data_IF_443165049014
#
_entry.id   IF_443165049014
#
_cell.length_a   1.000
_cell.length_b   1.000
_cell.length_c   1.000
_cell.angle_alpha   90.00
_cell.angle_beta   90.00
_cell.angle_gamma   90.00
#
_symmetry.space_group_name_H-M   'P 1'
#
loop_
_entity.id
_entity.type
_entity.pdbx_description
1 polymer ?
#
# COMPACT_ATOMS: atom_id res chain seq x y z
N UNK A 1 -17.63 6.89 6.16
CA UNK A 1 -18.70 6.60 5.21
C UNK A 1 -17.79 6.13 4.65
N UNK A 2 -18.17 4.68 4.06
CA UNK A 2 -16.96 4.44 2.66
C UNK A 2 -17.48 4.98 1.68
N UNK A 3 -15.91 5.02 0.66
CA UNK A 3 -15.76 5.52 -0.38
C UNK A 3 -17.01 4.84 -1.81
N UNK A 4 -17.58 5.91 -2.44
CA UNK A 4 -18.75 5.51 -3.37
C UNK A 4 -18.28 4.56 -4.13
N UNK A 5 -18.92 3.53 -4.93
CA UNK A 5 -17.98 2.33 -6.02
C UNK A 5 -17.13 3.51 -7.06
N UNK A 6 -18.41 4.73 -7.18
CA UNK A 6 -18.17 5.66 -8.55
C UNK A 6 -16.65 6.69 -8.01
N UNK A 7 -15.96 6.40 -6.60
CA UNK A 7 -15.00 6.89 -6.34
C UNK A 7 -13.92 6.14 -6.32
N UNK A 8 -13.78 5.22 -6.40
CA UNK A 8 -12.44 3.87 -6.65
C UNK A 8 -11.82 3.86 -7.57
N UNK A 9 -10.88 4.36 -6.96
CA UNK A 9 -9.40 4.77 -8.19
C UNK A 9 -9.41 6.48 -8.10
N UNK A 10 -10.59 7.27 -8.04
CA UNK A 10 -10.06 8.93 -7.43
C UNK A 10 -9.57 8.95 -5.88
N UNK A 11 -7.97 9.27 -6.30
CA UNK A 11 -8.00 10.01 -4.83
C UNK A 11 -7.32 11.41 -4.88
N UNK A 12 -8.18 11.79 -3.22
CA UNK A 12 -7.76 13.48 -3.16
C UNK A 12 -6.62 13.43 -2.94
N UNK A 13 -5.86 14.87 -3.01
CA UNK A 13 -4.46 14.71 -2.98
C UNK A 13 -3.74 14.67 -1.37
N UNK A 14 -4.77 14.45 -0.38
CA UNK A 14 -4.41 13.67 1.29
C UNK A 14 -4.18 12.80 1.11
N UNK A 15 -4.94 11.94 0.25
CA UNK A 15 -5.23 10.61 0.50
C UNK A 15 -3.96 10.22 -0.79
N UNK A 16 -3.71 11.05 -1.59
CA UNK A 16 -2.06 10.81 -2.62
C UNK A 16 -1.14 10.52 -1.83
N UNK A 17 -1.03 12.18 -0.57
CA UNK A 17 -0.01 11.93 0.24
C UNK A 17 0.39 11.60 1.39
N UNK A 18 -1.52 10.85 1.66
CA UNK A 18 -1.21 9.31 2.60
C UNK A 18 -0.85 8.09 2.18
N UNK A 19 -0.70 7.68 1.45
CA UNK A 19 -0.70 6.33 0.45
C UNK A 19 0.91 6.66 -0.27
N UNK A 20 1.23 7.39 -0.15
CA UNK A 20 2.97 7.96 -0.50
C UNK A 20 3.78 7.97 0.56
N UNK A 21 3.25 8.21 1.71
CA UNK A 21 4.13 8.18 3.33
C UNK A 21 4.11 6.77 3.63
N UNK A 22 3.30 5.72 3.29
CA UNK A 22 2.80 4.31 3.61
C UNK A 22 4.08 4.14 2.75
N UNK A 23 4.15 4.00 1.20
CA UNK A 23 4.79 3.28 0.44
C UNK A 23 6.08 3.90 0.58
N UNK A 24 6.68 4.95 1.06
CA UNK A 24 7.78 5.40 1.42
C UNK A 24 8.52 4.58 2.58
N UNK A 25 7.46 4.81 3.66
CA UNK A 25 7.75 3.57 4.54
C UNK A 25 7.91 1.92 4.22
N UNK A 26 7.43 1.59 3.59
CA UNK A 26 6.98 0.36 3.32
C UNK A 26 8.54 -0.31 2.41
N UNK A 27 8.73 1.08 1.36
CA UNK A 27 9.98 0.52 0.94
C UNK A 27 11.65 0.56 1.68
N UNK A 28 11.46 1.54 2.94
CA UNK A 28 12.40 1.98 3.76
C UNK A 28 12.45 0.55 4.79
N UNK A 29 11.15 -0.13 5.38
CA UNK A 29 11.57 -1.27 6.39
C UNK A 29 11.51 -2.43 5.08
N UNK A 30 11.58 -2.59 3.95
CA UNK A 30 12.39 -3.65 3.08
C UNK A 30 13.30 -3.50 2.41
N UNK A 31 13.95 -2.48 2.46
CA UNK A 31 15.24 -1.88 2.09
C UNK A 31 15.16 -2.26 0.10
N UNK A 32 13.49 -1.94 -0.30
CA UNK A 32 13.25 -2.18 -1.57
C UNK A 32 13.75 -0.56 -2.36
N UNK A 33 14.16 -0.59 -3.12
CA UNK A 33 14.10 0.73 -4.05
C UNK A 33 12.90 0.92 -4.82
N UNK A 34 12.33 2.45 -5.06
CA UNK A 34 11.31 2.55 -5.12
C UNK A 34 10.12 2.46 -6.53
N UNK A 35 11.54 2.22 -7.39
CA UNK A 35 11.89 1.85 -8.87
C UNK A 35 11.63 0.39 -9.35
N UNK A 36 12.20 -0.60 -7.97
CA UNK A 36 11.94 -2.02 -8.17
C UNK A 36 10.75 -2.26 -8.26
N UNK A 37 10.68 -3.78 -9.18
CA UNK A 37 9.43 -4.57 -9.29
C UNK A 37 9.05 -4.95 -7.91
N UNK A 38 9.65 -5.35 -6.93
CA UNK A 38 9.17 -5.01 -5.37
C UNK A 38 8.47 -4.43 -5.07
N UNK A 39 8.79 -2.74 -4.87
CA UNK A 39 8.21 -1.61 -4.87
C UNK A 39 7.00 -1.49 -5.56
N UNK A 40 6.77 -2.02 -7.12
CA UNK A 40 5.67 -1.84 -7.69
C UNK A 40 4.67 -2.74 -6.92
N UNK A 41 4.69 -4.34 -6.91
CA UNK A 41 3.81 -4.38 -5.94
C UNK A 41 3.14 -4.57 -4.83
N UNK A 42 4.20 -3.64 -4.07
CA UNK A 42 3.96 -2.45 -2.69
C UNK A 42 3.34 -1.95 -3.00
N UNK A 43 2.89 -0.78 -3.83
CA UNK A 43 2.31 0.32 -4.33
C UNK A 43 0.83 -0.73 -5.05
N UNK A 44 0.75 -1.93 -5.43
CA UNK A 44 -0.93 -2.29 -6.13
C UNK A 44 -1.44 -2.88 -5.22
N UNK A 45 -0.49 -3.54 -4.21
CA UNK A 45 -0.91 -4.00 -2.67
C UNK A 45 -1.69 -3.12 -1.67
N UNK A 46 -0.84 -1.87 -1.61
CA UNK A 46 -1.15 -0.38 -0.87
C UNK A 46 -2.87 -0.20 -1.69
N UNK A 47 -2.91 0.13 -2.74
CA UNK A 47 -3.91 0.50 -3.59
C UNK A 47 -5.34 -0.23 -3.37
N UNK A 48 -4.85 -1.74 -3.19
CA UNK A 48 -5.75 -2.78 -3.74
C UNK A 48 -6.66 -2.72 -2.09
N UNK A 49 -5.98 -2.60 -0.93
CA UNK A 49 -6.35 -2.34 0.33
C UNK A 49 -6.82 -1.51 0.30
N UNK A 50 -6.28 -0.35 0.19
CA UNK A 50 -7.08 1.07 0.32
C UNK A 50 -8.57 1.43 -0.20
N UNK A 51 -8.38 0.82 -1.97
CA UNK A 51 -10.14 0.47 -2.40
C UNK A 51 -10.83 -0.34 -1.51
N UNK A 52 -10.61 -1.42 -1.59
CA UNK A 52 -11.20 -2.08 -0.30
C UNK A 52 -11.97 -1.61 0.94
N UNK A 53 -11.13 -0.47 1.54
CA UNK A 53 -11.47 0.17 2.08
C UNK A 53 -10.98 0.70 3.86
N UNK A 54 -9.46 0.25 3.66
CA UNK A 54 -8.47 0.15 4.89
C UNK A 54 -7.91 1.64 4.07
N UNK A 55 -8.47 2.22 4.92
CA UNK A 55 -8.20 3.83 4.90
C UNK A 55 -7.32 4.67 6.02
N UNK A 56 -6.94 3.63 7.50
CA UNK A 56 -5.88 3.69 8.16
C UNK A 56 -4.77 3.54 7.85
N UNK A 57 -3.76 4.77 8.14
CA UNK A 57 -2.55 4.62 7.88
C UNK A 57 -1.52 3.80 8.45
N UNK A 58 -1.59 3.52 10.13
CA UNK A 58 -1.17 2.35 10.68
C UNK A 58 -1.32 0.75 9.86
N UNK A 59 -2.95 0.77 10.11
CA UNK A 59 -3.26 -0.10 9.57
C UNK A 59 -2.68 -0.45 7.89
N UNK A 60 -2.74 0.35 7.34
CA UNK A 60 -2.01 -0.04 5.77
C UNK A 60 -0.25 0.17 5.94
N UNK A 61 0.45 0.55 6.57
CA UNK A 61 1.67 0.31 6.80
C UNK A 61 1.94 -1.10 7.55
N UNK A 62 1.68 -1.72 8.70
CA UNK A 62 1.53 -3.08 8.79
C UNK A 62 1.41 -3.96 7.85
N UNK A 63 0.21 -3.74 7.05
CA UNK A 63 0.02 -4.57 5.86
C UNK A 63 0.65 -5.15 4.64
N UNK A 64 1.52 -3.52 5.07
CA UNK A 64 2.54 -3.65 3.71
C UNK A 64 4.07 -3.18 4.21
N UNK A 65 4.02 -3.79 5.10
CA UNK A 65 5.50 -3.36 5.79
C UNK A 65 6.11 -4.45 6.10
N UNK A 66 5.68 -5.79 6.29
CA UNK A 66 5.91 -6.97 6.42
C UNK A 66 6.64 -7.48 4.76
N UNK A 67 7.71 -8.38 4.82
CA UNK A 67 7.97 -8.98 3.93
C UNK A 67 7.57 -10.59 4.08
N UNK A 68 6.50 -10.50 3.40
CA UNK A 68 5.72 -11.64 2.62
C UNK A 68 7.06 -12.95 2.42
N UNK A 69 7.02 -13.87 3.49
CA UNK A 69 8.26 -15.03 3.49
C UNK A 69 7.41 -15.55 2.15
N UNK A 70 8.35 -15.93 1.28
CA UNK A 70 8.28 -16.71 0.15
C UNK A 70 7.19 -17.78 0.67
N UNK A 71 6.28 -18.26 0.04
CA UNK A 71 5.22 -19.52 0.27
C UNK A 71 6.70 -20.56 0.26
N UNK A 72 6.45 -21.15 1.48
CA UNK A 72 7.65 -22.45 1.75
C UNK A 72 7.45 -23.41 0.86
N UNK A 73 8.02 -23.79 -0.29
CA UNK A 73 8.07 -24.34 -1.90
C UNK A 73 7.94 -26.29 -0.71
N UNK A 74 6.88 -26.67 -1.13
CA UNK A 74 6.17 -27.84 -0.78
C UNK A 74 7.27 -28.77 -1.77
#
# INVERSE_FOLDING_TARGET
MPKSIYDRGLLKPDEVATLQRVFDEACRRRQAHPESAEARELALTLLALYNAGMVDEEMLTEAVGFRRLAPKSA
#
